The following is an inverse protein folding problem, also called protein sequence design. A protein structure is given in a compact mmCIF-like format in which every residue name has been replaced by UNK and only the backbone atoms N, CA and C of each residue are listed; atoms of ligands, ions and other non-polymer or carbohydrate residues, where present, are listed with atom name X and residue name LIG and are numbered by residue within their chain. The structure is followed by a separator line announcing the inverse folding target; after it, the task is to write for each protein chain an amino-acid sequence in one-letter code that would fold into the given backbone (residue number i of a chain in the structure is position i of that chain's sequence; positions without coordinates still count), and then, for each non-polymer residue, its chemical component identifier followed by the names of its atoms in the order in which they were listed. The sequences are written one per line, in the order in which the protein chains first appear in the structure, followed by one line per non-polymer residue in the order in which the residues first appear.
data_IF_131289755491
#
_entry.id   IF_131289755491
#
_cell.length_a   1.000
_cell.length_b   1.000
_cell.length_c   1.000
_cell.angle_alpha   90.00
_cell.angle_beta   90.00
_cell.angle_gamma   90.00
#
_symmetry.space_group_name_H-M   'P 1'
#
loop_
_entity.id
_entity.type
_entity.pdbx_description
1 polymer ?
#
# COMPACT_ATOMS: atom_id res chain seq x y z
N UNK A 1 -64.95 53.99 -22.21
CA UNK A 1 -64.43 52.22 -23.13
C UNK A 1 -63.08 52.13 -23.83
N UNK A 2 -61.80 52.05 -23.40
CA UNK A 2 -60.71 52.69 -23.76
C UNK A 2 -59.17 51.92 -22.74
N UNK A 3 -59.66 51.15 -22.02
CA UNK A 3 -58.48 50.56 -21.32
C UNK A 3 -58.23 48.88 -21.26
N UNK A 4 -58.47 48.42 -22.34
CA UNK A 4 -58.49 46.81 -22.18
C UNK A 4 -57.58 46.35 -23.33
N UNK A 5 -57.29 47.32 -24.20
CA UNK A 5 -56.37 46.51 -25.61
C UNK A 5 -55.04 47.03 -25.43
N UNK A 6 -54.60 47.70 -24.08
CA UNK A 6 -52.82 47.55 -23.89
C UNK A 6 -52.47 46.82 -22.99
N UNK A 7 -53.18 46.14 -22.66
CA UNK A 7 -52.47 44.88 -21.45
C UNK A 7 -52.68 43.70 -21.81
N UNK A 8 -53.05 42.90 -23.46
CA UNK A 8 -53.18 41.96 -24.10
C UNK A 8 -51.14 41.73 -24.47
N UNK A 9 -50.85 42.53 -25.01
CA UNK A 9 -49.70 41.98 -25.57
C UNK A 9 -48.24 42.21 -24.59
N UNK A 10 -48.63 42.65 -23.51
CA UNK A 10 -47.93 42.55 -22.15
C UNK A 10 -48.07 41.27 -21.45
N UNK A 11 -48.26 40.30 -20.97
CA UNK A 11 -48.74 39.23 -20.32
C UNK A 11 -48.49 38.46 -21.85
N UNK A 12 -48.42 38.10 -22.69
CA UNK A 12 -47.80 37.24 -24.11
C UNK A 12 -46.47 37.61 -23.93
N UNK A 13 -45.74 38.46 -24.08
CA UNK A 13 -44.07 39.00 -23.70
C UNK A 13 -43.71 38.13 -22.80
N UNK A 14 -44.60 37.87 -21.41
CA UNK A 14 -43.81 37.52 -19.82
C UNK A 14 -43.74 36.32 -20.09
N UNK A 15 -45.16 35.15 -20.88
CA UNK A 15 -45.21 33.82 -20.89
C UNK A 15 -43.97 33.56 -21.92
N UNK A 16 -43.96 34.10 -22.97
CA UNK A 16 -42.04 33.92 -23.91
C UNK A 16 -41.03 33.84 -22.95
N UNK A 17 -40.97 34.74 -22.07
CA UNK A 17 -39.43 35.01 -21.62
C UNK A 17 -39.17 33.86 -20.50
N UNK A 18 -40.32 33.11 -20.17
CA UNK A 18 -39.99 31.88 -19.04
C UNK A 18 -39.92 30.49 -19.75
N UNK A 19 -40.56 30.65 -20.97
CA UNK A 19 -39.85 29.39 -21.89
C UNK A 19 -38.41 29.34 -22.03
N UNK A 20 -37.36 30.05 -22.32
CA UNK A 20 -36.71 30.22 -23.04
C UNK A 20 -34.92 29.88 -21.81
N UNK A 21 -35.36 29.66 -20.83
CA UNK A 21 -34.31 28.77 -19.44
C UNK A 21 -33.46 27.31 -20.32
N UNK A 22 -32.49 27.65 -21.17
CA UNK A 22 -32.00 26.02 -20.99
C UNK A 22 -32.14 25.24 -19.82
N UNK A 23 -32.39 24.53 -19.59
CA UNK A 23 -32.53 23.83 -18.29
C UNK A 23 -30.76 23.15 -18.49
N UNK A 24 -29.92 22.99 -17.93
CA UNK A 24 -28.54 22.78 -17.61
C UNK A 24 -29.19 21.25 -17.42
N UNK A 25 -29.63 20.24 -18.02
CA UNK A 25 -29.67 18.77 -18.47
C UNK A 25 -28.33 18.63 -18.07
N UNK A 26 -27.20 18.78 -16.70
CA UNK A 26 -26.15 17.93 -16.80
C UNK A 26 -26.51 16.41 -16.41
N UNK A 27 -27.23 15.52 -17.82
CA UNK A 27 -27.46 14.38 -17.73
C UNK A 27 -26.11 14.06 -17.67
N UNK A 28 -25.71 13.15 -16.59
CA UNK A 28 -24.99 11.95 -16.94
C UNK A 28 -23.42 11.95 -16.80
N UNK A 29 -22.74 12.96 -16.21
CA UNK A 29 -20.99 13.00 -16.27
C UNK A 29 -21.16 11.49 -14.77
N UNK A 30 -21.09 10.44 -15.38
CA UNK A 30 -21.37 9.19 -14.16
C UNK A 30 -19.87 9.38 -13.33
N UNK A 31 -20.28 9.53 -12.18
CA UNK A 31 -19.76 10.17 -10.95
C UNK A 31 -18.25 8.72 -11.09
N UNK A 32 -16.81 9.70 -11.63
CA UNK A 32 -15.65 8.45 -11.57
C UNK A 32 -15.71 7.75 -10.68
N UNK A 33 -15.36 6.84 -11.07
CA UNK A 33 -15.62 5.65 -9.91
C UNK A 33 -13.80 5.38 -9.44
N UNK A 34 -13.84 5.20 -8.13
CA UNK A 34 -12.41 4.49 -7.59
C UNK A 34 -12.26 3.30 -7.98
N UNK A 35 -10.85 3.50 -8.69
CA UNK A 35 -10.40 1.68 -8.83
C UNK A 35 -9.59 1.80 -7.92
N UNK A 36 -9.99 0.27 -7.39
CA UNK A 36 -9.28 -0.47 -6.51
C UNK A 36 -8.09 -1.11 -6.56
N UNK A 37 -6.74 -0.80 -6.15
CA UNK A 37 -5.68 -2.06 -6.65
C UNK A 37 -5.37 -2.83 -5.16
N UNK A 38 -4.74 -3.69 -5.84
CA UNK A 38 -3.86 -4.90 -4.65
C UNK A 38 -2.52 -4.75 -4.81
N UNK A 39 -1.74 -4.09 -3.62
CA UNK A 39 -0.38 -4.23 -3.18
C UNK A 39 -0.14 -5.60 -3.48
N UNK A 40 0.82 -5.91 -4.43
CA UNK A 40 1.38 -7.49 -4.35
C UNK A 40 2.74 -7.57 -4.93
N UNK A 41 3.07 -8.77 -4.69
CA UNK A 41 4.53 -8.72 -4.76
C UNK A 41 4.67 -9.89 -6.42
N UNK A 42 5.24 -9.09 -7.45
CA UNK A 42 5.29 -9.25 -8.77
C UNK A 42 6.39 -9.95 -8.89
N UNK A 43 7.36 -10.23 -8.01
CA UNK A 43 8.76 -11.01 -8.31
C UNK A 43 8.81 -12.22 -8.37
N UNK A 44 9.45 -12.68 -9.13
CA UNK A 44 9.31 -14.37 -9.33
C UNK A 44 9.84 -15.05 -7.69
N UNK A 45 8.92 -16.05 -7.51
CA UNK A 45 9.27 -16.53 -6.11
C UNK A 45 10.65 -16.73 -6.11
N UNK A 46 11.10 -16.89 -4.96
CA UNK A 46 12.49 -17.82 -4.66
C UNK A 46 12.33 -19.25 -4.47
N UNK A 47 13.37 -19.57 -5.40
CA UNK A 47 13.65 -20.80 -5.17
C UNK A 47 13.79 -21.62 -4.44
N UNK A 48 13.05 -22.34 -3.59
CA UNK A 48 13.25 -23.44 -2.36
C UNK A 48 14.33 -23.82 -2.18
N UNK A 49 15.44 -23.93 -2.79
CA UNK A 49 16.80 -24.50 -3.51
C UNK A 49 17.63 -24.34 -2.18
N UNK A 50 17.62 -22.91 -1.49
CA UNK A 50 18.52 -22.97 -0.03
C UNK A 50 18.22 -23.76 0.70
N UNK A 51 17.14 -24.13 1.10
CA UNK A 51 16.61 -24.85 2.30
C UNK A 51 17.58 -25.64 3.18
N UNK A 52 18.49 -26.45 2.33
CA UNK A 52 18.94 -27.91 2.62
C UNK A 52 20.54 -27.68 4.02
N UNK A 53 20.56 -25.88 3.71
CA UNK A 53 21.87 -25.93 4.18
C UNK A 53 21.64 -24.79 5.66
N UNK A 54 20.61 -24.85 6.19
CA UNK A 54 20.14 -23.93 7.27
C UNK A 54 20.26 -24.75 8.41
N UNK A 55 20.75 -24.06 9.65
CA UNK A 55 21.15 -24.60 10.70
C UNK A 55 19.83 -24.95 11.40
N UNK A 56 19.65 -26.32 12.33
CA UNK A 56 18.76 -26.95 12.78
C UNK A 56 17.84 -26.22 13.68
N UNK A 57 18.64 -25.12 14.11
CA UNK A 57 17.87 -24.02 15.19
C UNK A 57 16.75 -23.62 14.82
N UNK A 58 16.65 -22.88 13.36
CA UNK A 58 15.79 -21.87 12.76
C UNK A 58 14.88 -23.35 12.28
N UNK A 59 15.09 -23.91 11.63
CA UNK A 59 14.31 -25.11 11.36
C UNK A 59 12.87 -25.48 12.36
N UNK A 60 13.60 -25.38 14.00
CA UNK A 60 12.50 -25.84 14.75
C UNK A 60 11.88 -24.71 15.48
N UNK A 61 12.18 -23.13 14.71
CA UNK A 61 11.84 -21.83 15.30
C UNK A 61 10.39 -21.90 14.67
N UNK A 62 9.72 -21.26 15.71
CA UNK A 62 8.05 -21.14 15.29
C UNK A 62 8.30 -18.78 15.52
N UNK A 63 8.25 -18.27 14.17
CA UNK A 63 8.65 -17.26 13.91
C UNK A 63 6.80 -16.29 13.94
N UNK A 64 6.93 -15.26 14.64
CA UNK A 64 5.69 -14.87 14.58
C UNK A 64 6.09 -13.42 14.14
N UNK A 65 4.62 -13.00 13.15
CA UNK A 65 4.53 -11.74 12.73
C UNK A 65 3.95 -10.83 13.42
N UNK A 66 4.61 -9.88 13.75
CA UNK A 66 3.51 -8.41 14.76
C UNK A 66 2.60 -7.93 13.67
N UNK A 67 2.23 -6.98 14.60
CA UNK A 67 1.07 -6.09 13.78
C UNK A 67 2.12 -5.14 13.26
N UNK A 68 2.19 -4.79 12.01
CA UNK A 68 2.77 -3.34 10.93
C UNK A 68 2.07 -2.00 11.11
N UNK A 69 2.71 -1.28 12.20
CA UNK A 69 2.75 -0.06 12.20
C UNK A 69 3.42 0.73 10.81
N UNK A 70 2.32 2.04 10.91
CA UNK A 70 2.16 2.68 9.89
C UNK A 70 1.95 4.21 10.60
N UNK A 71 2.76 5.43 9.50
CA UNK A 71 2.16 6.68 10.35
C UNK A 71 0.56 7.06 10.03
N UNK A 72 -0.09 7.87 10.01
CA UNK A 72 -1.41 7.81 9.93
C UNK A 72 -1.91 8.36 8.66
N UNK A 73 -0.79 8.77 8.27
CA UNK A 73 -0.93 9.18 6.68
C UNK A 73 -0.78 7.75 5.39
N UNK A 74 0.25 6.78 6.18
CA UNK A 74 0.47 6.25 5.33
C UNK A 74 -1.05 4.79 5.54
N UNK A 75 -1.21 4.33 6.91
CA UNK A 75 -2.56 3.79 7.04
C UNK A 75 -3.68 4.20 6.16
N UNK A 76 -3.89 4.56 5.20
CA UNK A 76 -4.77 5.36 4.45
C UNK A 76 -4.67 4.24 3.32
N UNK A 77 -5.63 3.62 2.59
CA UNK A 77 -6.16 3.34 1.51
C UNK A 77 -5.79 3.69 0.32
N UNK A 78 -5.63 5.12 0.17
CA UNK A 78 -5.85 6.19 -0.87
C UNK A 78 -3.98 5.75 -0.96
N UNK A 79 -3.77 5.51 -2.84
CA UNK A 79 -2.60 5.78 -2.87
C UNK A 79 -2.01 7.03 -2.81
N UNK A 80 -0.61 6.63 -2.47
CA UNK A 80 0.29 7.89 -1.96
C UNK A 80 1.04 8.67 -3.64
N UNK A 81 1.36 9.82 -3.40
CA UNK A 81 2.13 10.38 -4.05
C UNK A 81 2.86 11.98 -3.59
N UNK A 82 3.93 12.12 -3.77
CA UNK A 82 4.23 13.58 -3.61
C UNK A 82 5.71 14.10 -4.98
N UNK A 83 5.27 15.41 -5.01
CA UNK A 83 5.67 15.93 -6.17
C UNK A 83 7.14 16.61 -5.59
N UNK A 84 7.56 17.02 -4.06
CA UNK A 84 8.39 17.86 -3.99
C UNK A 84 8.76 16.95 -2.85
N UNK A 85 9.65 17.69 -2.18
CA UNK A 85 10.34 16.56 -0.46
C UNK A 85 9.33 17.21 0.51
N UNK A 86 8.82 16.26 1.13
CA UNK A 86 8.28 16.30 2.35
C UNK A 86 6.65 16.89 2.07
N UNK A 87 6.28 16.84 0.78
CA UNK A 87 4.95 16.71 0.29
C UNK A 87 4.72 15.14 0.11
N UNK A 88 3.25 14.97 0.08
CA UNK A 88 2.04 14.38 0.26
C UNK A 88 1.01 14.40 0.27
N UNK A 89 0.51 13.73 -1.07
CA UNK A 89 -1.24 14.29 -1.83
C UNK A 89 -1.30 12.56 -2.23
N UNK A 90 -2.84 11.91 -1.94
CA UNK A 90 -3.27 10.92 -2.31
C UNK A 90 -3.92 11.03 -3.70
N UNK A 91 -4.12 9.87 -4.59
CA UNK A 91 -4.68 9.95 -6.16
C UNK A 91 -6.01 9.89 -5.81
N UNK A 92 -7.07 10.99 -6.69
CA UNK A 92 -8.18 10.78 -6.33
C UNK A 92 -8.69 9.94 -6.74
N UNK A 93 -8.80 9.44 -7.47
CA UNK A 93 -9.67 7.75 -7.78
C UNK A 93 -8.63 6.50 -8.22
N UNK A 94 -7.85 6.68 -7.13
CA UNK A 94 -7.42 5.25 -6.81
C UNK A 94 -7.11 4.55 -5.29
N UNK A 95 -7.09 3.47 -5.39
CA UNK A 95 -6.85 3.29 -3.67
C UNK A 95 -6.53 1.85 -3.55
N UNK A 96 -5.87 1.15 -2.64
CA UNK A 96 -6.04 0.08 -2.29
C UNK A 96 -6.52 -0.80 -1.89
N UNK A 97 -6.79 -1.80 -2.24
CA UNK A 97 -8.33 -2.95 -1.73
C UNK A 97 -8.08 -3.31 -0.39
N UNK A 98 -7.06 -3.16 0.34
CA UNK A 98 -6.98 -2.78 1.77
C UNK A 98 -5.21 -1.99 2.50
N UNK A 99 -5.27 -1.99 3.48
CA UNK A 99 -4.05 -0.80 4.36
C UNK A 99 -3.21 -1.68 3.77
N UNK A 100 -2.15 -0.74 3.47
CA UNK A 100 -0.40 -0.91 2.75
C UNK A 100 -0.10 -1.93 3.88
N UNK A 101 -0.02 -1.16 5.16
CA UNK A 101 0.38 -1.66 6.33
C UNK A 101 0.14 -3.40 6.56
N UNK A 102 -1.09 -3.83 6.72
CA UNK A 102 -1.99 -5.06 7.11
C UNK A 102 -0.98 -5.89 5.85
N UNK A 103 -1.51 -5.54 4.37
CA UNK A 103 -0.97 -6.82 3.20
C UNK A 103 0.41 -6.49 3.38
N UNK A 104 1.14 -5.72 4.16
CA UNK A 104 2.84 -6.22 3.64
C UNK A 104 2.87 -6.85 4.97
N UNK A 105 2.45 -7.02 5.70
CA UNK A 105 2.28 -8.06 7.17
C UNK A 105 1.78 -9.84 6.46
N UNK A 106 0.94 -9.49 5.36
CA UNK A 106 0.67 -10.84 4.85
C UNK A 106 1.62 -11.50 4.02
N UNK A 107 2.21 -10.25 2.85
CA UNK A 107 3.10 -10.92 2.02
C UNK A 107 4.32 -10.84 2.85
N UNK A 108 5.30 -10.50 3.86
CA UNK A 108 6.00 -10.78 4.83
C UNK A 108 5.98 -12.46 4.93
N UNK A 109 4.46 -12.77 5.74
CA UNK A 109 4.14 -13.67 6.17
C UNK A 109 4.29 -15.15 5.21
N UNK A 110 3.84 -14.92 3.70
CA UNK A 110 4.20 -15.85 2.81
C UNK A 110 5.24 -15.92 2.39
N UNK A 111 5.99 -14.47 2.50
CA UNK A 111 7.72 -14.72 1.64
C UNK A 111 8.51 -15.77 2.81
N UNK A 112 8.50 -15.81 3.80
CA UNK A 112 8.77 -16.10 4.62
C UNK A 112 8.30 -17.87 4.54
N UNK A 113 7.18 -18.28 4.54
CA UNK A 113 6.39 -19.21 4.64
C UNK A 113 7.33 -20.01 3.04
N UNK A 114 7.55 -19.30 2.11
CA UNK A 114 7.45 -19.76 0.90
C UNK A 114 9.39 -20.38 0.79
N UNK A 115 10.09 -19.70 1.36
CA UNK A 115 11.06 -19.75 1.89
C UNK A 115 11.62 -21.32 2.70
N UNK A 116 10.65 -21.43 3.87
CA UNK A 116 10.88 -22.68 4.45
C UNK A 116 11.98 -22.50 4.90
N UNK A 117 12.40 -21.49 6.10
CA UNK A 117 13.57 -21.43 6.63
C UNK A 117 12.95 -21.57 8.19
N UNK A 118 12.11 -21.20 8.70
CA UNK A 118 11.45 -21.82 9.98
C UNK A 118 10.07 -23.08 9.95
N UNK A 119 10.40 -23.36 11.30
CA UNK A 119 9.42 -24.52 11.34
C UNK A 119 7.69 -24.37 11.18
N UNK A 120 7.12 -22.72 11.25
CA UNK A 120 6.03 -22.19 11.23
C UNK A 120 6.62 -20.60 10.93
N UNK A 121 6.01 -20.16 10.05
CA UNK A 121 5.23 -18.46 10.28
C UNK A 121 3.92 -18.16 10.87
N UNK A 122 3.72 -17.42 11.58
CA UNK A 122 2.21 -16.58 12.05
C UNK A 122 2.09 -16.15 12.27
N UNK A 123 1.14 -15.08 12.14
CA UNK A 123 0.42 -13.54 12.62
C UNK A 123 0.26 -13.91 14.23
N UNK A 124 0.81 -13.12 14.81
CA UNK A 124 1.22 -13.15 16.26
C UNK A 124 -0.66 -12.70 16.69
N UNK A 125 -1.29 -12.90 16.29
CA UNK A 125 -2.90 -12.68 16.76
C UNK A 125 -3.41 -14.15 16.70
N UNK A 126 -2.81 -15.19 15.69
CA UNK A 126 -3.13 -16.45 15.59
C UNK A 126 -3.22 -17.37 16.96
N UNK A 127 -2.64 -16.87 17.94
CA UNK A 127 -2.75 -17.39 19.63
C UNK A 127 -1.47 -18.82 19.47
N UNK A 128 -0.54 -18.88 18.65
CA UNK A 128 0.33 -19.65 18.58
C UNK A 128 1.62 -18.93 19.63
N UNK A 129 2.32 -20.19 20.15
CA UNK A 129 3.46 -19.36 20.90
C UNK A 129 4.76 -19.49 19.90
N UNK A 130 5.43 -18.78 19.69
CA UNK A 130 6.33 -18.72 18.84
C UNK A 130 7.98 -18.12 19.93
N UNK A 131 8.84 -18.33 19.04
CA UNK A 131 10.23 -18.30 20.01
C UNK A 131 10.90 -17.12 19.50
N UNK A 132 10.39 -16.34 18.33
CA UNK A 132 10.59 -15.25 17.92
C UNK A 132 9.18 -14.47 17.41
N UNK A 133 9.28 -12.76 17.34
CA UNK A 133 8.75 -12.19 16.91
C UNK A 133 9.18 -10.76 15.55
N UNK A 134 9.24 -10.59 14.85
CA UNK A 134 9.68 -10.20 13.62
C UNK A 134 8.32 -8.84 14.03
N UNK A 135 8.49 -7.40 14.19
CA UNK A 135 8.28 -6.32 14.18
C UNK A 135 8.30 -5.25 13.32
N UNK A 136 7.21 -4.85 12.63
CA UNK A 136 7.52 -4.06 11.13
C UNK A 136 7.03 -2.72 11.58
N UNK A 137 7.34 -1.69 10.47
CA UNK A 137 6.71 -0.46 10.70
C UNK A 137 7.06 0.14 9.39
N UNK A 138 5.80 0.06 9.03
CA UNK A 138 5.92 0.99 7.29
C UNK A 138 6.58 2.90 7.65
N UNK A 139 7.72 3.02 6.97
CA UNK A 139 8.07 4.54 7.24
C UNK A 139 7.81 5.34 5.92
N UNK A 140 7.45 4.41 4.68
CA UNK A 140 6.97 5.35 3.78
C UNK A 140 6.60 4.57 2.19
N UNK A 141 5.41 4.96 1.69
CA UNK A 141 5.26 3.86 0.69
C UNK A 141 4.41 5.01 -0.01
N UNK A 142 5.03 5.38 -1.50
CA UNK A 142 4.91 6.74 -1.97
C UNK A 142 5.28 6.54 -3.45
N UNK A 143 4.17 7.06 -4.49
CA UNK A 143 5.02 7.62 -5.76
C UNK A 143 5.70 9.03 -5.68
N UNK A 144 6.94 9.10 -6.03
CA UNK A 144 7.60 10.37 -5.80
C UNK A 144 7.76 10.82 -7.64
N UNK A 145 6.74 11.81 -7.65
CA UNK A 145 6.35 12.57 -9.28
C UNK A 145 7.09 13.60 -9.50
N UNK A 146 8.41 13.95 -8.38
CA UNK A 146 9.25 15.18 -8.23
C UNK A 146 9.99 15.30 -10.22
N UNK A 147 10.22 14.31 -10.39
CA UNK A 147 10.79 14.15 -11.70
C UNK A 147 10.01 12.92 -12.63
N UNK A 148 10.13 12.90 -14.19
CA UNK A 148 10.11 12.28 -15.00
C UNK A 148 10.57 11.13 -15.09
N UNK A 149 9.81 9.28 -15.73
CA UNK A 149 8.29 8.99 -15.65
C UNK A 149 8.08 8.92 -14.04
N UNK A 150 8.76 9.28 -12.88
CA UNK A 150 8.24 9.19 -11.43
C UNK A 150 9.06 7.67 -10.78
N UNK A 151 8.90 7.67 -9.53
CA UNK A 151 10.03 6.62 -8.90
C UNK A 151 8.78 6.67 -7.73
N UNK A 152 8.91 5.09 -7.10
CA UNK A 152 8.21 4.73 -5.91
C UNK A 152 9.54 4.37 -5.18
N UNK A 153 8.72 4.60 -3.57
CA UNK A 153 9.62 4.71 -2.91
C UNK A 153 9.19 4.23 -2.03
N UNK A 154 9.64 2.83 -1.13
CA UNK A 154 8.98 1.91 -0.07
C UNK A 154 10.05 1.91 0.68
N UNK A 155 9.77 2.13 2.18
CA UNK A 155 10.78 1.98 3.42
C UNK A 155 9.99 1.34 4.30
N UNK A 156 10.71 0.32 5.14
CA UNK A 156 9.91 -0.38 6.31
C UNK A 156 10.89 -0.54 7.77
N UNK A 157 11.03 -0.29 8.36
CA UNK A 157 11.61 -0.66 10.01
C UNK A 157 11.59 -2.16 10.29
N UNK A 158 12.42 -3.56 10.46
CA UNK A 158 11.84 -4.58 11.26
C UNK A 158 12.55 -4.41 12.51
N UNK A 159 12.39 -5.05 13.36
CA UNK A 159 12.72 -5.28 14.28
C UNK A 159 12.55 -6.88 14.93
N UNK A 160 13.72 -7.90 14.81
CA UNK A 160 13.51 -9.51 15.25
C UNK A 160 13.89 -9.67 17.02
N UNK A 161 12.82 -10.18 17.69
CA UNK A 161 13.05 -10.21 18.92
C UNK A 161 12.75 -11.40 19.46
N UNK A 162 13.27 -11.70 20.44
CA UNK A 162 13.40 -12.97 21.35
C UNK A 162 12.47 -13.16 21.75
N UNK A 163 11.11 -13.76 21.82
CA UNK A 163 10.40 -13.78 22.47
C UNK A 163 10.43 -14.30 23.94
N UNK A 164 11.22 -15.16 24.48
CA UNK A 164 11.46 -15.92 25.93
C UNK A 164 12.09 -14.83 26.78
N UNK A 165 12.99 -14.02 26.02
CA UNK A 165 13.72 -13.21 26.98
C UNK A 165 13.58 -11.77 26.31
N UNK A 166 12.63 -11.56 25.78
CA UNK A 166 12.45 -9.78 25.33
C UNK A 166 13.37 -9.07 24.47
N UNK A 167 14.66 -9.89 23.91
CA UNK A 167 15.46 -9.50 24.01
C UNK A 167 15.67 -9.02 22.11
N UNK A 168 16.08 -7.84 21.87
CA UNK A 168 16.28 -7.31 20.57
C UNK A 168 17.32 -8.49 19.80
N UNK A 169 16.98 -8.67 19.18
CA UNK A 169 18.53 -9.60 18.55
C UNK A 169 18.48 -9.32 17.04
N UNK A 170 18.25 -8.00 16.47
CA UNK A 170 18.39 -7.09 15.22
C UNK A 170 17.54 -6.18 15.51
N UNK A 171 17.87 -5.16 14.81
CA UNK A 171 16.95 -3.72 13.94
C UNK A 171 17.46 -3.52 12.81
N UNK A 172 16.98 -3.34 11.74
CA UNK A 172 17.18 -2.68 10.52
C UNK A 172 15.81 -2.19 9.30
N UNK A 173 16.36 -1.19 8.79
CA UNK A 173 15.63 -0.38 7.65
C UNK A 173 15.92 -0.79 6.28
N UNK A 174 15.12 -1.16 5.57
CA UNK A 174 14.95 -1.72 4.53
C UNK A 174 14.41 -0.87 3.57
N UNK A 175 15.19 -0.45 2.61
CA UNK A 175 14.61 0.73 1.72
C UNK A 175 14.71 0.34 -0.14
N UNK A 176 13.50 0.36 -0.59
CA UNK A 176 13.31 -0.01 -1.88
C UNK A 176 12.91 0.86 -3.11
N UNK A 177 13.31 1.15 -4.55
CA UNK A 177 12.83 2.33 -5.34
C UNK A 177 12.64 1.57 -6.58
N UNK A 178 11.34 1.88 -7.29
CA UNK A 178 11.69 1.17 -8.75
C UNK A 178 11.20 2.03 -9.31
N UNK A 179 11.44 2.83 -10.82
CA UNK A 179 10.68 3.38 -11.60
C UNK A 179 9.57 3.39 -11.91
N UNK A 180 8.35 4.00 -11.90
CA UNK A 180 7.33 4.08 -12.72
C UNK A 180 7.45 4.40 -14.02
N UNK A 181 6.86 3.70 -15.21
CA UNK A 181 6.39 3.72 -16.10
C UNK A 181 5.76 5.09 -16.60
N UNK A 182 5.44 6.04 -15.87
CA UNK A 182 4.16 7.49 -16.09
C UNK A 182 4.00 7.63 -14.70
N UNK A 183 3.57 9.22 -14.47
CA UNK A 183 3.30 9.74 -13.49
C UNK A 183 1.58 9.74 -13.19
N UNK A 184 0.77 8.46 -13.02
CA UNK A 184 -0.39 7.56 -13.13
C UNK A 184 -0.30 6.68 -11.88
N UNK A 185 -1.21 6.27 -11.43
CA UNK A 185 -1.90 5.80 -10.58
C UNK A 185 -1.42 3.92 -10.97
N UNK A 186 -1.28 3.53 -11.85
CA UNK A 186 -1.24 2.07 -12.60
C UNK A 186 -0.01 1.88 -12.72
N UNK A 187 0.85 2.61 -13.29
CA UNK A 187 1.99 2.25 -13.05
C UNK A 187 3.09 2.54 -12.16
N UNK A 188 2.63 3.75 -10.79
CA UNK A 188 2.95 3.71 -9.72
C UNK A 188 2.53 2.36 -9.04
N UNK A 189 1.53 1.49 -9.02
CA UNK A 189 0.73 -0.06 -8.66
C UNK A 189 2.24 -1.16 -9.03
N UNK A 190 2.48 -1.15 -10.56
CA UNK A 190 2.91 -1.86 -11.30
C UNK A 190 4.55 -1.32 -10.41
N UNK A 191 5.17 -0.75 -10.02
CA UNK A 191 6.79 -0.07 -9.51
C UNK A 191 5.79 -0.48 -8.13
N UNK A 192 5.44 -0.16 -7.37
CA UNK A 192 4.97 -0.72 -6.07
C UNK A 192 5.15 -2.38 -6.11
N UNK A 193 4.73 -2.70 -6.95
CA UNK A 193 4.76 -4.71 -6.80
C UNK A 193 6.16 -4.89 -7.01
N UNK A 194 7.14 -4.19 -7.75
CA UNK A 194 8.44 -4.64 -8.13
C UNK A 194 9.92 -4.46 -6.68
N UNK A 195 9.09 -3.15 -6.03
CA UNK A 195 9.88 -2.58 -5.30
C UNK A 195 9.66 -3.10 -3.54
N UNK A 196 8.42 -4.01 -3.85
CA UNK A 196 7.76 -4.70 -2.67
C UNK A 196 8.98 -5.78 -2.36
N UNK A 197 8.69 -6.36 -3.94
CA UNK A 197 9.89 -7.51 -4.00
C UNK A 197 10.63 -7.42 -3.81
N UNK A 198 11.49 -6.51 -4.05
CA UNK A 198 12.85 -6.20 -3.44
C UNK A 198 13.20 -5.80 -2.19
N UNK A 199 12.18 -5.78 -1.71
CA UNK A 199 12.33 -5.12 0.24
C UNK A 199 11.88 -6.45 0.60
N UNK A 200 10.93 -7.59 0.21
CA UNK A 200 10.64 -8.97 1.22
C UNK A 200 12.16 -9.57 0.79
N UNK A 201 12.78 -9.65 0.09
CA UNK A 201 13.12 -10.56 -0.42
C UNK A 201 14.88 -9.96 0.83
N UNK A 202 15.17 -9.19 0.57
CA UNK A 202 16.35 -8.22 1.42
C UNK A 202 16.05 -8.44 2.82
N UNK A 203 14.13 -8.48 3.38
CA UNK A 203 14.21 -8.44 4.57
C UNK A 203 14.22 -9.81 5.20
N UNK A 204 13.51 -10.91 4.21
CA UNK A 204 14.10 -12.47 4.52
C UNK A 204 15.26 -12.84 4.59
N UNK A 205 15.79 -12.83 3.69
CA UNK A 205 17.45 -13.31 4.03
C UNK A 205 18.11 -12.40 5.16
N UNK A 206 17.85 -11.00 5.37
CA UNK A 206 17.95 -10.56 7.18
C UNK A 206 17.45 -11.44 7.95
N UNK A 207 16.17 -11.47 8.23
CA UNK A 207 15.97 -11.87 9.00
C UNK A 207 16.42 -13.72 9.22
N UNK A 208 16.39 -14.21 8.41
CA UNK A 208 17.28 -15.85 8.85
C UNK A 208 18.59 -15.99 8.96
N UNK A 209 19.05 -14.89 8.85
CA UNK A 209 20.83 -14.46 8.75
C UNK A 209 20.52 -14.60 10.25
N UNK A 210 20.08 -13.24 10.64
CA UNK A 210 19.66 -12.56 12.05
C UNK A 210 18.95 -14.01 12.94
N UNK A 211 18.26 -14.75 12.47
CA UNK A 211 17.75 -15.79 13.85
C UNK A 211 18.98 -17.11 13.57
N UNK A 212 19.54 -17.10 12.70
CA UNK A 212 20.86 -18.56 12.59
C UNK A 212 21.91 -17.58 13.85
N UNK A 213 22.40 -16.74 14.04
CA UNK A 213 23.39 -16.21 14.76
C UNK A 213 22.88 -16.32 16.26
N UNK A 214 21.95 -16.49 16.31
CA UNK A 214 21.16 -16.79 18.06
C UNK A 214 21.65 -18.09 18.56
N UNK A 215 22.38 -18.25 19.25
CA UNK A 215 23.25 -19.36 20.05
C UNK A 215 22.21 -19.65 21.37
#
# INVERSE_FOLDING_TARGET
MRSLVFRLPMVLTLTAALLGLPGCASIGAGTPSIIWYLLDDISTQPSASASASRPESIRQTVLMIGSVGASAFDESQMISYGRSRGTRAHYQLAGWTEKPSRRLGILVERRLEARGAFAAVVQSTAGVRGQMLLNLRLEHLYHDVSTEPGLVRAAIVAELVSWSDHRLLGRRVFVAESPAQSQNAQAAVDAFGRAIGVLLDDLSGWVEETAASVR
#
